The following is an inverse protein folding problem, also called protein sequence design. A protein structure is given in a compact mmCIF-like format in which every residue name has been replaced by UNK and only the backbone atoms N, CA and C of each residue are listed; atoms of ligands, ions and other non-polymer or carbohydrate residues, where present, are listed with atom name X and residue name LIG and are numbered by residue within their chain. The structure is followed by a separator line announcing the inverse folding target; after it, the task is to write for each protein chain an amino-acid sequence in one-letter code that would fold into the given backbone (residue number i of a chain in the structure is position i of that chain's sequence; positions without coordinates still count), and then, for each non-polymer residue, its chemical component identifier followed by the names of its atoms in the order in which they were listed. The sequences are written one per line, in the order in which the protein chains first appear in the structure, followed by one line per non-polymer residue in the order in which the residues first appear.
data_IF_456657546251
#
_entry.id   IF_456657546251
#
_cell.length_a   1.000
_cell.length_b   1.000
_cell.length_c   1.000
_cell.angle_alpha   90.00
_cell.angle_beta   90.00
_cell.angle_gamma   90.00
#
_symmetry.space_group_name_H-M   'P 1'
#
loop_
_entity.id
_entity.type
_entity.pdbx_description
1 polymer ?
#
# COMPACT_ATOMS: atom_id res chain seq x y z
N UNK A 1 8.52 32.72 -0.97
CA UNK A 1 8.76 31.83 -1.88
C UNK A 1 7.74 30.55 -0.64
N UNK A 2 6.85 29.75 -1.67
CA UNK A 2 6.46 29.01 -1.00
C UNK A 2 6.63 27.45 -0.64
N UNK A 3 7.05 28.03 0.53
CA UNK A 3 7.83 26.51 1.74
C UNK A 3 6.62 25.72 2.36
N UNK A 4 5.71 25.81 2.21
CA UNK A 4 4.84 25.47 3.82
C UNK A 4 3.93 24.17 2.58
N UNK A 5 4.02 23.45 3.52
CA UNK A 5 3.57 22.20 2.93
C UNK A 5 1.57 22.47 2.49
N UNK A 6 1.47 23.72 3.45
CA UNK A 6 0.29 23.55 3.15
C UNK A 6 0.10 24.22 1.17
N UNK A 7 0.56 25.12 0.67
CA UNK A 7 1.03 25.91 -0.13
C UNK A 7 1.40 24.81 -1.12
N UNK A 8 2.18 23.56 -1.02
CA UNK A 8 2.84 22.91 -2.02
C UNK A 8 1.52 21.72 -2.45
N UNK A 9 0.72 21.38 -1.54
CA UNK A 9 -0.26 20.03 -1.64
C UNK A 9 -1.87 20.37 -2.34
N UNK A 10 -1.59 21.96 -2.52
CA UNK A 10 -3.12 21.86 -2.83
C UNK A 10 -3.37 21.84 -4.89
N UNK A 11 -2.12 21.75 -5.12
CA UNK A 11 -2.01 20.99 -6.92
C UNK A 11 -2.27 20.05 -7.27
N UNK A 12 -2.52 19.13 -7.68
CA UNK A 12 -2.55 17.95 -8.59
C UNK A 12 -0.90 17.96 -8.78
N UNK A 13 0.05 18.85 -8.80
CA UNK A 13 1.43 18.79 -9.34
C UNK A 13 2.51 17.96 -8.35
N UNK A 14 2.51 16.75 -8.11
CA UNK A 14 3.42 16.62 -7.28
C UNK A 14 3.58 14.72 -7.81
N UNK A 15 4.54 14.23 -7.29
CA UNK A 15 5.19 13.05 -7.87
C UNK A 15 4.94 11.72 -7.38
N UNK A 16 3.71 11.79 -6.83
CA UNK A 16 3.22 10.49 -5.51
C UNK A 16 2.68 9.23 -6.47
N UNK A 17 2.37 9.84 -7.92
CA UNK A 17 2.46 8.65 -8.63
C UNK A 17 3.35 8.03 -9.44
N UNK A 18 4.75 8.79 -9.33
CA UNK A 18 5.87 7.86 -9.53
C UNK A 18 6.27 7.29 -8.65
N UNK A 19 6.40 8.27 -7.15
CA UNK A 19 7.39 7.21 -5.84
C UNK A 19 6.22 6.40 -5.70
N UNK A 20 4.90 6.21 -5.86
CA UNK A 20 4.21 4.60 -5.71
C UNK A 20 4.93 3.67 -6.53
N UNK A 21 4.72 4.10 -7.72
CA UNK A 21 5.60 3.14 -8.81
C UNK A 21 6.50 2.54 -8.55
N UNK A 22 7.77 3.32 -8.46
CA UNK A 22 9.22 3.21 -8.00
C UNK A 22 9.03 1.65 -6.93
N UNK A 23 8.28 2.47 -5.73
CA UNK A 23 7.92 1.41 -4.36
C UNK A 23 6.94 0.16 -5.13
N UNK A 24 5.68 -0.01 -5.57
CA UNK A 24 5.44 -1.19 -6.42
C UNK A 24 6.39 -2.01 -6.72
N UNK A 25 7.58 -1.33 -7.90
CA UNK A 25 8.52 -2.17 -8.70
C UNK A 25 9.78 -2.78 -7.56
N UNK A 26 9.84 -2.04 -6.40
CA UNK A 26 10.94 -2.25 -5.96
C UNK A 26 10.16 -3.51 -5.02
N UNK A 27 8.83 -3.94 -4.54
CA UNK A 27 8.50 -4.57 -3.92
C UNK A 27 8.29 -5.82 -4.70
N UNK A 28 8.11 -5.99 -5.81
CA UNK A 28 8.64 -7.17 -6.88
C UNK A 28 9.67 -7.08 -7.10
N UNK A 29 10.80 -6.44 -7.27
CA UNK A 29 12.18 -6.99 -6.94
C UNK A 29 12.21 -7.83 -5.96
N UNK A 30 12.32 -6.79 -5.12
CA UNK A 30 12.17 -7.85 -3.37
C UNK A 30 11.75 -9.34 -2.95
N UNK A 31 10.43 -9.37 -3.68
CA UNK A 31 10.06 -10.66 -4.44
C UNK A 31 10.57 -11.80 -5.14
N UNK A 32 11.04 -10.94 -6.55
CA UNK A 32 11.98 -11.77 -7.00
C UNK A 32 12.99 -12.79 -6.19
N UNK A 33 14.00 -12.14 -5.52
CA UNK A 33 14.88 -12.95 -4.35
C UNK A 33 14.10 -14.27 -3.68
N UNK A 34 13.08 -13.76 -3.06
CA UNK A 34 12.32 -14.38 -2.03
C UNK A 34 12.15 -15.83 -2.77
N UNK A 35 11.02 -15.50 -3.92
CA UNK A 35 10.92 -16.92 -4.14
C UNK A 35 11.27 -18.04 -5.38
N UNK A 36 12.80 -17.05 -6.00
CA UNK A 36 13.58 -18.20 -6.30
C UNK A 36 14.33 -18.86 -5.38
N UNK A 37 15.05 -18.30 -4.44
CA UNK A 37 15.65 -18.46 -3.38
C UNK A 37 14.71 -19.24 -2.18
N UNK A 38 13.78 -19.45 -2.15
CA UNK A 38 12.31 -19.68 -1.04
C UNK A 38 12.59 -19.09 0.52
N UNK A 39 13.63 -18.14 0.47
CA UNK A 39 14.05 -17.03 1.58
C UNK A 39 14.20 -16.02 1.22
N UNK A 40 13.85 -15.05 2.32
CA UNK A 40 14.27 -13.46 1.75
C UNK A 40 15.63 -12.99 2.22
N UNK A 41 16.19 -14.24 2.33
CA UNK A 41 17.70 -13.91 2.89
C UNK A 41 19.07 -13.35 1.85
N UNK A 42 18.74 -14.17 0.75
CA UNK A 42 19.26 -13.58 -0.53
C UNK A 42 19.48 -11.81 -0.78
N UNK A 43 17.94 -11.25 -0.17
CA UNK A 43 18.23 -9.80 -0.44
C UNK A 43 19.26 -9.22 -0.21
N UNK A 44 20.14 -8.12 -0.57
CA UNK A 44 21.55 -7.34 -0.31
C UNK A 44 21.21 -6.25 1.19
N UNK A 45 20.02 -5.95 1.16
CA UNK A 45 19.78 -5.13 2.22
C UNK A 45 19.47 -5.18 3.31
N UNK A 46 18.69 -6.78 2.93
CA UNK A 46 18.37 -7.75 4.43
C UNK A 46 19.39 -8.20 5.66
N UNK A 47 20.78 -8.46 4.84
CA UNK A 47 21.61 -9.04 5.35
C UNK A 47 22.86 -7.64 6.18
N UNK A 48 22.57 -6.47 5.34
CA UNK A 48 23.49 -5.56 6.20
C UNK A 48 22.48 -4.71 6.94
N UNK A 49 21.46 -4.38 6.88
CA UNK A 49 20.14 -3.42 7.41
C UNK A 49 19.22 -4.22 8.23
N UNK A 50 19.08 -5.44 7.81
CA UNK A 50 17.37 -6.21 8.47
C UNK A 50 16.72 -5.73 7.98
N UNK A 51 16.84 -5.00 7.21
CA UNK A 51 15.45 -4.26 6.35
C UNK A 51 15.46 -4.88 4.79
N UNK A 52 14.36 -4.75 4.29
CA UNK A 52 14.70 -5.22 2.77
C UNK A 52 13.51 -3.82 2.21
N UNK A 53 14.44 -3.69 0.45
CA UNK A 53 13.38 -2.89 -0.04
C UNK A 53 11.97 -2.59 -0.46
N UNK A 54 11.28 -3.89 -0.35
CA UNK A 54 10.01 -4.65 -0.09
C UNK A 54 9.05 -3.64 1.58
N UNK A 55 9.87 -3.49 2.46
CA UNK A 55 9.75 -3.20 3.70
C UNK A 55 9.53 -2.08 3.75
N UNK A 56 10.22 -1.24 3.18
CA UNK A 56 10.45 0.36 2.85
C UNK A 56 9.75 1.21 1.97
N UNK A 57 9.07 0.01 0.93
CA UNK A 57 8.49 0.51 -0.27
C UNK A 57 7.05 0.25 0.41
N UNK A 58 6.42 -0.84 1.38
CA UNK A 58 5.49 -0.75 2.02
C UNK A 58 5.78 0.65 2.98
N UNK A 59 6.71 1.16 3.90
CA UNK A 59 6.08 2.28 4.40
C UNK A 59 5.54 3.70 4.16
N UNK A 60 6.40 3.64 2.72
CA UNK A 60 6.13 4.19 1.66
C UNK A 60 4.89 4.56 1.09
N UNK A 61 4.28 3.68 1.07
CA UNK A 61 2.52 3.01 0.50
C UNK A 61 1.77 3.47 1.72
N UNK A 62 2.19 3.15 2.86
CA UNK A 62 1.20 3.79 4.16
C UNK A 62 1.27 5.08 3.95
N UNK A 63 2.25 6.11 4.25
CA UNK A 63 2.84 7.32 4.52
C UNK A 63 2.13 8.03 3.63
N UNK A 64 2.46 7.50 2.10
CA UNK A 64 1.59 8.23 1.16
C UNK A 64 0.09 7.96 0.99
N UNK A 65 -0.37 7.01 1.61
CA UNK A 65 -2.14 6.78 1.64
C UNK A 65 -2.19 7.96 3.14
N UNK A 66 -1.56 7.15 4.19
CA UNK A 66 -2.19 8.45 5.38
C UNK A 66 -2.16 9.93 5.09
N UNK A 67 -1.21 10.40 4.02
CA UNK A 67 -1.43 11.48 3.80
C UNK A 67 -2.73 12.22 2.86
N UNK A 68 -3.11 11.19 2.14
CA UNK A 68 -4.06 12.02 0.74
C UNK A 68 -5.39 11.33 1.45
N UNK A 69 -5.22 9.85 1.80
CA UNK A 69 -6.81 9.51 2.20
C UNK A 69 -7.28 10.70 3.76
N UNK A 70 -6.39 11.29 4.68
CA UNK A 70 -6.43 12.51 5.17
C UNK A 70 -6.69 13.81 4.64
N UNK A 71 -6.11 13.94 3.82
CA UNK A 71 -6.40 14.90 2.89
C UNK A 71 -7.81 14.85 2.03
N UNK A 72 -8.41 13.67 1.39
CA UNK A 72 -9.61 13.28 0.71
C UNK A 72 -10.65 13.72 1.75
N UNK A 73 -10.25 13.18 3.26
CA UNK A 73 -11.58 13.21 3.97
C UNK A 73 -12.01 14.64 5.18
N UNK A 74 -11.07 15.17 5.18
CA UNK A 74 -10.50 16.81 5.53
C UNK A 74 -10.92 17.87 4.54
N UNK A 75 -11.14 17.54 3.81
CA UNK A 75 -11.25 18.65 2.29
C UNK A 75 -12.63 18.09 2.00
N UNK A 76 -13.28 16.66 2.04
CA UNK A 76 -14.60 16.78 1.80
C UNK A 76 -15.65 16.86 2.38
N UNK A 77 -15.36 16.33 3.80
CA UNK A 77 -16.32 16.66 4.86
C UNK A 77 -17.53 15.65 4.38
N UNK A 78 -17.32 14.36 3.87
CA UNK A 78 -18.19 13.43 3.54
C UNK A 78 -17.96 12.01 3.58
N UNK A 79 -18.27 11.20 4.67
CA UNK A 79 -17.71 9.75 4.69
C UNK A 79 -17.81 8.66 3.69
N UNK A 80 -19.81 9.39 2.83
CA UNK A 80 -20.06 8.82 1.70
C UNK A 80 -19.06 9.03 0.33
N UNK A 81 -18.64 10.23 0.39
CA UNK A 81 -17.26 10.23 -0.69
C UNK A 81 -16.58 9.45 -0.66
N UNK A 82 -15.99 9.63 1.24
CA UNK A 82 -14.61 8.89 1.31
C UNK A 82 -14.69 7.57 1.05
N UNK A 83 -16.02 6.97 1.73
CA UNK A 83 -15.89 5.58 1.33
C UNK A 83 -16.29 5.13 -0.34
N UNK A 84 -16.75 5.76 -0.89
CA UNK A 84 -16.50 5.42 -2.83
C UNK A 84 -15.34 5.40 -3.22
N UNK A 85 -14.95 6.88 -2.65
CA UNK A 85 -13.12 7.32 -3.09
C UNK A 85 -11.85 5.80 -2.62
N UNK A 86 -12.42 5.31 -1.72
CA UNK A 86 -11.54 4.55 -1.52
C UNK A 86 -12.18 2.68 -1.72
N UNK A 87 -13.31 2.30 -1.46
CA UNK A 87 -13.83 1.34 -2.37
C UNK A 87 -13.32 1.32 -3.63
N UNK A 88 -13.86 1.91 -4.06
CA UNK A 88 -13.24 2.01 -5.88
C UNK A 88 -12.02 1.41 -6.28
N UNK A 89 -11.07 2.40 -5.92
CA UNK A 89 -9.74 2.38 -5.64
C UNK A 89 -9.24 1.00 -5.44
N UNK A 90 -10.03 0.17 -4.39
CA UNK A 90 -9.10 -0.61 -4.06
C UNK A 90 -9.79 -1.97 -4.46
N UNK A 91 -11.15 -2.06 -4.34
CA UNK A 91 -11.93 -3.40 -4.72
C UNK A 91 -12.06 -3.86 -6.17
N UNK A 92 -12.52 -3.01 -7.37
CA UNK A 92 -12.59 -3.45 -8.36
C UNK A 92 -11.47 -4.39 -9.22
N UNK A 93 -10.09 -3.81 -8.80
CA UNK A 93 -8.93 -4.14 -9.66
C UNK A 93 -8.67 -5.77 -8.80
N UNK A 94 -8.75 -5.34 -7.18
CA UNK A 94 -8.30 -6.70 -6.40
C UNK A 94 -9.85 -8.05 -6.82
N UNK A 95 -10.57 -7.84 -7.04
CA UNK A 95 -11.80 -8.60 -7.21
C UNK A 95 -11.30 -9.32 -8.20
N UNK A 96 -10.92 -9.18 -9.56
CA UNK A 96 -10.78 -9.40 -10.92
C UNK A 96 -9.27 -10.19 -10.87
N UNK A 97 -8.15 -9.64 -10.05
CA UNK A 97 -6.94 -10.45 -9.78
C UNK A 97 -7.37 -11.76 -9.02
N UNK A 98 -8.35 -11.39 -8.14
CA UNK A 98 -8.65 -12.75 -7.42
C UNK A 98 -9.25 -13.68 -8.28
N UNK A 99 -10.31 -13.14 -8.76
CA UNK A 99 -10.84 -13.90 -10.42
C UNK A 99 -9.81 -14.57 -11.25
N UNK A 100 -9.28 -13.93 -11.68
CA UNK A 100 -8.13 -14.17 -12.47
C UNK A 100 -7.22 -15.57 -11.33
N UNK A 101 -7.20 -15.59 -10.59
CA UNK A 101 -6.00 -15.88 -9.60
C UNK A 101 -6.79 -17.51 -9.42
N UNK A 102 -7.98 -17.40 -9.05
CA UNK A 102 -8.87 -18.44 -8.70
C UNK A 102 -9.25 -19.54 -10.08
N UNK A 103 -9.74 -18.49 -10.79
CA UNK A 103 -10.45 -19.32 -11.93
C UNK A 103 -9.13 -19.80 -13.33
N UNK A 104 -8.20 -18.90 -13.60
CA UNK A 104 -7.22 -19.17 -14.40
C UNK A 104 -6.03 -19.56 -14.07
N UNK A 105 -4.94 -19.17 -13.12
CA UNK A 105 -3.90 -19.40 -12.44
C UNK A 105 -4.02 -20.92 -11.88
N UNK A 106 -4.99 -21.27 -10.44
CA UNK A 106 -4.93 -21.92 -9.82
C UNK A 106 -5.75 -23.09 -10.99
N UNK A 107 -6.48 -23.24 -11.52
CA UNK A 107 -6.54 -24.75 -12.49
C UNK A 107 -5.01 -25.27 -13.24
N UNK A 108 -4.69 -24.12 -13.87
CA UNK A 108 -3.14 -24.44 -14.19
C UNK A 108 -2.36 -24.82 -13.95
N UNK A 109 -2.33 -24.27 -12.22
CA UNK A 109 -1.04 -24.55 -11.43
C UNK A 109 -1.04 -25.72 -10.20
N UNK A 110 -2.56 -26.24 -10.70
CA UNK A 110 -2.78 -26.99 -9.09
C UNK A 110 -2.73 -28.54 -9.60
N UNK A 111 -1.91 -29.02 -8.31
CA UNK A 111 -2.03 -30.85 -8.92
C UNK A 111 -3.01 -31.62 -7.97
N UNK A 112 -4.34 -31.40 -7.70
CA UNK A 112 -5.64 -31.90 -7.87
C UNK A 112 -6.23 -31.73 -9.00
N UNK A 113 -7.27 -32.65 -9.24
CA UNK A 113 -8.36 -32.41 -10.02
C UNK A 113 -9.16 -31.36 -10.05
N UNK A 114 -9.28 -30.63 -11.27
CA UNK A 114 -9.98 -29.38 -11.55
C UNK A 114 -11.59 -29.41 -10.48
N UNK A 115 -12.07 -30.87 -10.87
CA UNK A 115 -13.51 -30.82 -10.05
C UNK A 115 -13.30 -31.06 -8.88
N UNK A 116 -11.94 -31.32 -8.12
CA UNK A 116 -11.93 -31.03 -6.63
C UNK A 116 -11.38 -29.74 -6.38
N UNK A 117 -10.44 -29.50 -7.08
CA UNK A 117 -10.15 -28.11 -6.79
C UNK A 117 -12.00 -27.17 -6.85
N UNK A 118 -12.50 -27.43 -7.86
CA UNK A 118 -14.08 -26.25 -7.95
C UNK A 118 -14.46 -26.65 -6.79
N UNK A 119 -14.76 -28.21 -5.77
CA UNK A 119 -15.49 -28.21 -5.05
C UNK A 119 -15.01 -27.96 -3.53
N UNK A 120 -13.49 -27.42 -3.91
CA UNK A 120 -12.58 -27.56 -2.36
C UNK A 120 -13.96 -25.71 -1.36
N UNK A 121 -13.87 -26.26 -0.21
CA UNK A 121 -13.86 -25.08 0.79
C UNK A 121 -12.78 -23.65 0.97
N UNK A 122 -11.53 -24.36 0.80
CA UNK A 122 -10.43 -23.65 0.35
C UNK A 122 -10.60 -22.68 -0.57
N UNK A 123 -10.81 -23.28 -1.83
CA UNK A 123 -11.03 -21.87 -2.59
C UNK A 123 -12.07 -20.82 -2.84
N UNK A 124 -13.21 -21.62 -2.07
CA UNK A 124 -13.86 -20.16 -1.86
C UNK A 124 -13.69 -19.20 -0.98
N UNK A 125 -13.08 -19.74 0.31
CA UNK A 125 -12.38 -19.11 1.12
C UNK A 125 -11.56 -18.06 1.00
N UNK A 126 -10.70 -18.58 -0.02
CA UNK A 126 -9.52 -17.36 -0.83
C UNK A 126 -10.51 -16.93 -1.01
N UNK A 127 -11.32 -16.92 -1.84
CA UNK A 127 -12.01 -15.50 -2.18
C UNK A 127 -12.95 -14.50 -1.93
N UNK A 128 -13.27 -15.04 -0.60
CA UNK A 128 -14.46 -14.70 0.65
C UNK A 128 -12.94 -13.80 1.30
N UNK A 129 -11.82 -13.97 1.35
CA UNK A 129 -11.36 -13.43 2.58
C UNK A 129 -10.39 -12.47 1.91
N UNK A 130 -10.06 -13.19 0.67
CA UNK A 130 -9.13 -11.94 -0.22
C UNK A 130 -9.97 -10.83 -0.95
N UNK A 131 -11.01 -10.99 -0.69
CA UNK A 131 -11.58 -9.88 -1.67
C UNK A 131 -12.75 -8.87 -0.25
N UNK A 132 -12.83 -9.14 0.63
CA UNK A 132 -13.04 -8.57 1.65
C UNK A 132 -12.27 -7.82 2.46
N UNK A 133 -10.98 -8.58 2.66
CA UNK A 133 -9.90 -7.96 3.46
C UNK A 133 -10.06 -7.15 4.94
N UNK A 134 -11.44 -8.00 5.50
CA UNK A 134 -11.64 -7.68 6.83
C UNK A 134 -11.03 -8.45 8.04
N UNK A 135 -11.38 -9.90 7.74
CA UNK A 135 -10.74 -11.17 8.25
C UNK A 135 -9.32 -11.32 7.93
N UNK A 136 -8.19 -10.53 7.27
CA UNK A 136 -7.03 -11.11 6.91
C UNK A 136 -7.28 -11.74 5.16
N UNK A 137 -5.91 -12.12 4.86
CA UNK A 137 -5.98 -12.64 3.50
C UNK A 137 -5.46 -14.49 3.86
N UNK A 138 -5.72 -15.12 2.84
CA UNK A 138 -5.51 -16.45 2.83
C UNK A 138 -4.34 -16.49 1.72
N UNK A 139 -3.51 -17.04 1.76
CA UNK A 139 -2.23 -17.47 1.23
C UNK A 139 -1.82 -18.35 0.60
N UNK A 140 -2.73 -19.45 0.65
CA UNK A 140 -2.58 -20.66 -0.01
C UNK A 140 -4.19 -21.04 -0.98
N UNK A 141 -3.93 -22.00 -2.14
CA UNK A 141 -4.81 -22.30 -2.86
C UNK A 141 -4.63 -23.72 -2.95
N UNK A 142 -6.08 -24.99 -3.06
CA UNK A 142 -5.66 -26.26 -3.05
C UNK A 142 -5.02 -26.95 -4.20
N UNK A 143 -3.48 -27.56 -4.21
CA UNK A 143 -2.49 -27.83 -4.81
C UNK A 143 -1.90 -26.84 -5.81
N UNK A 144 -2.00 -25.61 -5.69
CA UNK A 144 -1.56 -24.40 -6.27
C UNK A 144 0.22 -24.16 -5.94
N UNK A 145 1.30 -24.54 -5.99
CA UNK A 145 2.25 -24.18 -6.42
C UNK A 145 3.10 -25.00 -4.95
N UNK A 146 2.74 -26.00 -4.95
CA UNK A 146 3.18 -27.09 -3.98
C UNK A 146 4.21 -27.03 -3.97
N UNK A 147 5.31 -27.07 -5.05
CA UNK A 147 6.87 -27.44 -5.32
C UNK A 147 7.41 -26.90 -5.73
N UNK A 148 7.17 -25.05 -5.11
CA UNK A 148 7.83 -24.47 -6.04
C UNK A 148 8.76 -23.66 -4.39
N UNK A 149 9.89 -22.98 -4.74
CA UNK A 149 10.36 -22.84 -3.41
C UNK A 149 9.92 -22.01 -2.51
N UNK A 150 9.30 -21.41 -2.99
CA UNK A 150 8.28 -20.52 -1.93
C UNK A 150 6.98 -21.05 -1.92
N UNK A 151 6.70 -21.96 -0.89
CA UNK A 151 5.48 -23.44 -1.47
C UNK A 151 4.50 -22.37 -0.67
N UNK A 152 2.99 -22.81 -1.50
CA UNK A 152 1.89 -22.52 -0.75
C UNK A 152 1.36 -21.44 -0.88
N UNK A 153 2.29 -20.58 -1.25
CA UNK A 153 1.63 -19.04 -1.59
C UNK A 153 1.41 -18.32 -2.93
N UNK A 154 -0.05 -18.22 -2.91
CA UNK A 154 -0.29 -17.55 -4.39
C UNK A 154 0.03 -16.01 -4.82
N UNK A 155 -0.59 -15.60 -3.82
CA UNK A 155 -0.54 -14.12 -3.77
C UNK A 155 0.59 -13.44 -2.05
N UNK A 156 1.26 -13.59 -1.80
CA UNK A 156 1.81 -13.00 -0.70
C UNK A 156 2.24 -11.44 -0.37
N UNK A 157 1.97 -10.71 -1.85
CA UNK A 157 1.98 -9.41 -1.57
C UNK A 157 0.71 -8.70 -0.83
N UNK A 158 -0.76 -9.53 -0.31
CA UNK A 158 -2.05 -8.79 -0.12
C UNK A 158 -2.15 -8.87 1.15
N UNK A 159 -1.03 -9.43 2.05
CA UNK A 159 -0.86 -8.99 3.53
C UNK A 159 -1.20 -7.98 3.89
N UNK A 160 -0.50 -6.60 3.31
CA UNK A 160 -0.44 -5.39 3.52
C UNK A 160 -2.17 -4.98 3.77
N UNK A 161 -2.90 -4.83 2.48
CA UNK A 161 -3.91 -4.23 2.41
C UNK A 161 -4.98 -4.40 3.24
N UNK A 162 -5.51 -5.67 4.43
CA UNK A 162 -6.23 -5.66 5.38
C UNK A 162 -5.98 -4.31 6.36
N UNK A 163 -4.48 -4.19 6.53
CA UNK A 163 -3.81 -3.60 7.03
C UNK A 163 -4.72 -2.02 7.06
N UNK A 164 -4.30 -1.65 5.83
CA UNK A 164 -4.56 -0.66 4.77
C UNK A 164 -5.58 -0.30 5.06
N UNK A 165 -6.50 -1.59 4.81
CA UNK A 165 -8.34 -0.84 4.88
C UNK A 165 -8.61 -0.29 6.53
N UNK A 166 -8.22 -1.49 7.68
CA UNK A 166 -8.08 -0.91 8.89
C UNK A 166 -7.56 0.29 9.27
N UNK A 167 -7.11 1.16 8.59
CA UNK A 167 -6.12 2.55 9.14
C UNK A 167 -7.24 3.59 8.43
N UNK A 168 -7.92 2.78 7.40
CA UNK A 168 -8.93 4.19 6.43
C UNK A 168 -10.17 4.11 7.32
N UNK A 169 -10.25 2.53 8.06
CA UNK A 169 -11.93 2.81 9.05
C UNK A 169 -11.71 3.27 10.30
N UNK A 170 -10.19 3.39 10.84
CA UNK A 170 -10.04 3.91 11.72
C UNK A 170 -9.86 5.26 11.48
N UNK A 171 -9.36 5.99 10.92
CA UNK A 171 -9.77 6.88 10.40
C UNK A 171 -10.70 7.76 10.03
N UNK A 172 -11.72 6.83 9.68
CA UNK A 172 -13.26 7.74 9.19
C UNK A 172 -14.33 7.47 10.27
N UNK A 173 -13.86 6.32 11.47
CA UNK A 173 -14.21 6.36 12.64
C UNK A 173 -14.26 7.27 13.07
N UNK A 174 -12.76 7.94 13.23
CA UNK A 174 -12.22 8.99 14.50
C UNK A 174 -12.67 10.40 13.82
N UNK A 175 -12.89 10.49 12.15
CA UNK A 175 -13.21 11.34 12.18
C UNK A 175 -14.87 11.35 12.55
N UNK A 176 -15.85 10.70 12.55
CA UNK A 176 -17.25 10.57 12.76
C UNK A 176 -17.68 11.22 14.09
N UNK A 177 -16.93 10.80 14.86
CA UNK A 177 -16.48 11.01 16.00
C UNK A 177 -15.88 12.24 17.16
N UNK A 178 -15.00 12.57 16.06
CA UNK A 178 -14.75 13.67 16.90
C UNK A 178 -14.91 15.13 16.08
N UNK A 179 -15.24 15.07 15.07
CA UNK A 179 -15.91 16.02 13.64
C UNK A 179 -16.75 16.87 14.61
N UNK A 180 -17.43 16.25 15.20
CA UNK A 180 -18.98 16.56 15.63
C UNK A 180 -18.74 17.52 16.85
N UNK A 181 -17.43 17.27 17.23
CA UNK A 181 -16.83 18.41 18.48
C UNK A 181 -16.18 19.34 18.52
N UNK A 182 -15.08 18.90 17.83
CA UNK A 182 -14.30 20.31 16.93
C UNK A 182 -13.41 19.62 16.02
N UNK A 183 -12.64 19.96 15.34
CA UNK A 183 -11.73 20.08 14.20
C UNK A 183 -10.29 19.70 14.81
N UNK A 184 -10.12 20.13 16.04
CA UNK A 184 -8.94 20.22 16.48
C UNK A 184 -8.65 19.00 17.69
N UNK A 185 -9.63 18.38 17.90
CA UNK A 185 -9.80 17.03 18.23
C UNK A 185 -9.52 15.70 17.62
N UNK A 186 -9.98 16.05 16.32
CA UNK A 186 -9.50 15.26 15.41
C UNK A 186 -7.53 15.20 14.92
N UNK A 187 -7.71 16.68 14.76
CA UNK A 187 -5.98 16.80 14.06
C UNK A 187 -4.86 16.26 15.53
N UNK A 188 -5.81 16.18 16.68
CA UNK A 188 -4.77 15.91 18.10
C UNK A 188 -5.10 14.46 18.35
N UNK A 189 -5.86 14.03 17.95
CA UNK A 189 -6.02 12.32 17.82
C UNK A 189 -5.02 11.58 16.85
N UNK A 190 -4.95 12.54 15.48
CA UNK A 190 -4.20 11.56 14.20
C UNK A 190 -2.40 11.82 14.48
N UNK A 191 -1.97 13.18 15.71
CA UNK A 191 -0.83 13.55 15.97
C UNK A 191 -0.76 11.82 17.06
N UNK A 192 -1.68 12.65 18.05
CA UNK A 192 -1.45 11.06 18.98
C UNK A 192 -1.53 9.71 18.79
N UNK A 193 -2.12 9.24 17.89
CA UNK A 193 -1.99 8.27 17.14
C UNK A 193 -0.69 7.86 16.63
N UNK A 194 0.20 9.14 16.06
CA UNK A 194 1.67 8.65 15.56
C UNK A 194 2.56 8.79 16.65
N UNK A 195 2.28 9.86 17.56
CA UNK A 195 2.90 9.93 18.67
C UNK A 195 3.05 8.77 19.48
N UNK A 196 2.06 8.28 19.89
CA UNK A 196 1.98 7.01 21.23
C UNK A 196 2.57 5.65 19.71
N UNK A 197 2.15 5.42 18.73
CA UNK A 197 2.77 4.05 18.13
C UNK A 197 4.35 3.84 17.74
N UNK A 198 4.57 5.91 17.27
CA UNK A 198 6.20 5.98 17.08
C UNK A 198 7.00 5.76 18.77
N UNK A 199 6.23 6.05 19.79
CA UNK A 199 6.96 5.46 21.22
C UNK A 199 6.66 4.21 21.55
N UNK A 200 5.66 3.80 21.00
CA UNK A 200 5.65 2.41 21.20
C UNK A 200 7.04 1.62 20.21
N UNK A 201 7.16 1.83 18.92
CA UNK A 201 8.25 1.26 18.08
C UNK A 201 9.79 1.62 18.66
N UNK A 202 10.11 2.74 19.41
CA UNK A 202 10.94 2.84 20.03
C UNK A 202 11.20 2.72 21.30
N UNK A 203 10.01 2.52 22.05
CA UNK A 203 10.33 1.44 23.09
C UNK A 203 10.65 -0.19 22.74
N UNK A 204 9.95 -0.42 22.17
CA UNK A 204 10.49 -2.18 21.56
C UNK A 204 11.62 -1.98 21.19
N UNK A 205 11.87 -1.04 20.22
CA UNK A 205 13.50 -1.17 19.71
C UNK A 205 14.27 -0.77 21.29
N UNK A 206 14.52 -0.13 21.52
CA UNK A 206 15.54 -0.17 22.80
C UNK A 206 15.62 -1.25 23.88
N UNK A 207 13.77 -1.69 24.08
CA UNK A 207 14.04 -3.16 24.65
C UNK A 207 14.69 -4.46 24.38
N UNK A 208 15.30 -3.92 23.24
CA UNK A 208 15.52 -4.99 22.20
C UNK A 208 14.34 -6.33 22.07
N UNK A 209 13.15 -5.73 21.55
CA UNK A 209 11.95 -6.33 21.21
C UNK A 209 11.76 -5.93 19.84
N UNK A 210 11.61 -7.17 19.31
CA UNK A 210 10.76 -6.43 17.90
C UNK A 210 9.37 -6.20 17.96
N UNK A 211 9.41 -4.46 17.37
CA UNK A 211 7.91 -4.06 17.05
C UNK A 211 7.26 -4.93 16.31
N UNK A 212 6.00 -4.35 16.56
CA UNK A 212 4.87 -5.51 15.97
C UNK A 212 4.47 -4.70 14.36
N UNK A 213 4.52 -5.94 13.28
CA UNK A 213 4.01 -5.18 11.94
C UNK A 213 2.82 -4.09 11.93
N UNK A 214 2.24 -4.45 12.50
CA UNK A 214 0.57 -3.72 12.69
C UNK A 214 1.17 -2.64 13.51
N UNK A 215 1.81 -2.06 14.38
CA UNK A 215 2.27 -1.07 14.80
C UNK A 215 2.94 -0.03 14.16
N UNK A 216 4.04 -1.13 13.53
CA UNK A 216 5.21 0.00 12.53
C UNK A 216 4.33 0.47 11.26
N UNK A 217 3.17 -0.43 10.45
CA UNK A 217 2.35 0.20 9.74
C UNK A 217 0.82 1.32 10.33
N UNK A 218 0.59 1.12 11.65
CA UNK A 218 0.11 2.17 11.56
C UNK A 218 0.64 3.45 11.97
N UNK A 219 2.18 3.21 13.02
CA UNK A 219 3.05 4.56 12.76
C UNK A 219 2.94 5.14 11.31
N UNK A 220 3.44 4.21 10.66
CA UNK A 220 3.48 5.31 9.16
C UNK A 220 2.72 5.43 8.34
N UNK A 221 1.51 5.37 8.45
CA UNK A 221 -0.02 6.10 8.04
C UNK A 221 -0.16 6.81 8.85
N UNK A 222 -0.19 6.84 10.37
CA UNK A 222 -0.12 7.72 10.95
C UNK A 222 0.24 9.32 11.44
N UNK A 223 2.04 8.94 10.90
CA UNK A 223 2.86 9.59 10.28
C UNK A 223 2.46 10.53 9.45
N UNK A 224 1.98 9.98 8.17
CA UNK A 224 1.75 10.69 6.67
C UNK A 224 0.14 12.00 6.93
N UNK A 225 -0.69 11.05 7.74
CA UNK A 225 -1.63 11.83 8.43
C UNK A 225 -1.66 12.46 8.72
N UNK A 226 -0.73 12.79 10.13
CA UNK A 226 0.11 14.08 10.75
C UNK A 226 0.63 15.05 9.81
N UNK A 227 0.80 14.73 9.08
CA UNK A 227 1.77 15.56 7.93
C UNK A 227 1.31 16.73 7.04
N UNK A 228 -0.65 15.58 6.90
CA UNK A 228 -1.40 16.54 6.64
C UNK A 228 -2.02 17.30 7.05
N UNK A 229 -2.36 17.64 8.70
CA UNK A 229 -3.10 17.70 9.98
C UNK A 229 -2.16 19.40 10.31
N UNK A 230 -0.95 19.05 10.16
CA UNK A 230 0.20 19.84 10.50
C UNK A 230 1.05 20.66 9.51
N UNK A 231 0.19 20.62 8.16
CA UNK A 231 0.38 21.32 7.04
C UNK A 231 0.79 22.72 6.74
N UNK A 232 -0.39 23.41 7.98
CA UNK A 232 0.32 24.88 8.06
C UNK A 232 1.80 25.14 8.70
N UNK A 233 2.31 24.11 9.24
CA UNK A 233 2.79 24.39 10.05
C UNK A 233 4.47 23.69 9.84
N UNK A 234 4.28 22.44 8.69
CA UNK A 234 5.57 22.08 8.01
C UNK A 234 6.22 23.08 7.17
N UNK A 235 7.13 23.21 6.94
CA UNK A 235 8.06 24.01 6.31
C UNK A 235 8.95 22.75 5.84
N UNK A 236 9.10 22.62 4.19
CA UNK A 236 9.99 21.46 3.28
C UNK A 236 11.39 22.26 3.01
N UNK A 237 12.05 22.05 2.98
CA UNK A 237 13.50 22.79 3.43
C UNK A 237 14.57 21.31 2.54
N UNK A 238 15.73 21.51 1.80
CA UNK A 238 16.23 20.97 0.88
C UNK A 238 17.30 20.49 2.28
N UNK A 239 17.72 21.81 3.31
CA UNK A 239 19.07 21.19 4.34
C UNK A 239 17.99 20.22 5.12
N UNK A 240 16.94 20.28 5.68
CA UNK A 240 16.36 19.23 6.67
C UNK A 240 16.45 17.78 5.65
N UNK A 241 16.01 17.76 4.04
CA UNK A 241 15.97 16.63 3.73
C UNK A 241 17.49 16.12 3.24
N UNK A 242 18.70 17.03 3.14
CA UNK A 242 20.05 16.47 3.02
C UNK A 242 20.50 16.25 4.58
N UNK A 243 20.27 16.82 5.56
CA UNK A 243 20.34 16.24 7.25
C UNK A 243 20.20 14.80 7.02
N UNK A 244 18.62 14.52 7.03
CA UNK A 244 18.09 13.23 7.27
C UNK A 244 18.97 12.34 6.77
N UNK A 245 19.05 12.68 5.29
CA UNK A 245 20.04 11.34 4.09
C UNK A 245 21.17 11.33 4.54
N UNK A 246 22.05 12.43 5.78
CA UNK A 246 23.43 12.53 5.97
C UNK A 246 23.66 11.47 7.12
N UNK A 247 22.78 11.80 7.89
CA UNK A 247 22.40 10.83 9.33
C UNK A 247 21.89 9.43 9.15
N UNK A 248 21.51 9.09 8.04
CA UNK A 248 20.88 7.43 7.64
C UNK A 248 22.31 7.35 6.82
N UNK A 249 23.07 7.70 6.13
CA UNK A 249 24.10 7.41 5.68
C UNK A 249 25.59 7.20 6.42
N UNK A 250 25.73 7.59 7.76
CA UNK A 250 26.19 7.50 8.81
C UNK A 250 26.08 6.35 9.61
N UNK A 251 24.62 5.82 9.81
CA UNK A 251 24.46 4.43 10.36
C UNK A 251 24.17 3.63 9.36
N UNK A 252 24.74 3.69 8.31
CA UNK A 252 24.71 2.49 7.27
C UNK A 252 25.33 1.00 7.74
N UNK A 253 26.05 1.23 8.82
CA UNK A 253 27.04 -0.08 9.38
C UNK A 253 26.49 -0.39 10.40
N UNK A 254 25.53 0.09 11.29
CA UNK A 254 24.90 -0.21 12.53
C UNK A 254 23.42 -0.33 12.44
N UNK A 255 22.91 -1.60 12.33
CA UNK A 255 21.54 -2.11 12.06
C UNK A 255 20.58 -1.51 12.86
N UNK A 256 21.04 -1.28 14.15
CA UNK A 256 20.10 -1.09 15.25
C UNK A 256 19.58 0.54 15.34
N UNK A 257 20.76 1.58 15.11
CA UNK A 257 20.90 2.96 15.14
C UNK A 257 20.41 3.66 13.88
N UNK A 258 20.46 2.53 12.60
CA UNK A 258 20.10 2.52 11.28
C UNK A 258 18.68 2.66 11.73
N UNK A 259 17.49 1.33 12.09
CA UNK A 259 16.57 1.62 11.79
C UNK A 259 15.73 2.97 12.44
N UNK A 260 15.98 2.90 13.80
CA UNK A 260 15.42 4.30 14.74
C UNK A 260 15.04 5.37 13.55
N UNK A 261 17.02 5.83 13.13
CA UNK A 261 16.79 6.75 12.45
C UNK A 261 16.14 7.08 10.87
N UNK A 262 16.09 6.05 10.24
CA UNK A 262 15.14 5.69 8.92
C UNK A 262 13.81 5.53 9.59
N UNK A 263 13.34 5.04 10.28
CA UNK A 263 11.84 5.35 11.14
C UNK A 263 11.71 6.70 11.05
N UNK A 264 12.03 7.69 11.61
CA UNK A 264 11.42 9.18 11.89
C UNK A 264 12.03 9.66 10.67
N UNK A 265 13.23 9.62 9.76
CA UNK A 265 13.27 10.15 8.38
C UNK A 265 12.68 10.12 7.56
N UNK A 266 12.08 8.96 7.01
CA UNK A 266 11.16 8.54 6.02
C UNK A 266 10.48 8.90 5.55
N UNK A 267 9.46 9.58 6.85
CA UNK A 267 8.34 10.39 6.25
C UNK A 267 8.22 11.61 5.84
N UNK A 268 9.46 12.25 6.39
CA UNK A 268 9.87 13.75 5.43
C UNK A 268 10.49 13.60 4.30
N UNK A 269 11.45 12.35 3.71
CA UNK A 269 11.96 11.90 2.77
C UNK A 269 11.17 11.82 1.63
N UNK A 270 10.07 11.03 1.96
CA UNK A 270 8.72 10.85 0.91
C UNK A 270 8.32 12.11 0.69
N UNK A 271 7.70 13.05 2.16
CA UNK A 271 6.92 14.65 1.64
C UNK A 271 8.10 14.99 0.87
N UNK A 272 9.19 15.12 0.78
CA UNK A 272 10.42 16.35 0.19
C UNK A 272 10.36 15.99 -1.22
N UNK A 273 10.76 14.64 -1.45
CA UNK A 273 10.29 13.61 -2.85
C UNK A 273 8.93 13.68 -3.66
N UNK A 274 8.15 13.74 -3.04
CA UNK A 274 6.68 14.37 -3.36
C UNK A 274 6.29 15.27 -3.65
N UNK A 275 6.87 16.79 -2.85
CA UNK A 275 6.34 18.18 -3.43
C UNK A 275 7.55 19.32 -4.41
N UNK A 276 8.92 18.68 -4.03
CA UNK A 276 9.52 19.52 -4.32
C UNK A 276 10.40 19.25 -6.15
N UNK A 277 10.66 17.76 -5.98
CA UNK A 277 11.21 17.98 -7.22
C UNK A 277 10.16 18.26 -8.34
N UNK A 278 10.46 19.17 -9.45
CA UNK A 278 9.65 19.31 -10.76
C UNK A 278 10.30 19.24 -11.99
N UNK A 279 9.87 19.88 -13.10
CA UNK A 279 9.64 19.93 -14.56
C UNK A 279 9.71 18.30 -15.09
N UNK A 280 10.52 17.44 -15.84
CA UNK A 280 10.88 16.38 -16.44
C UNK A 280 9.61 15.47 -15.29
N UNK A 281 10.50 15.28 -14.05
CA UNK A 281 9.38 13.93 -13.10
C UNK A 281 8.18 14.40 -12.89
N UNK A 282 7.79 15.13 -13.04
CA UNK A 282 6.44 15.13 -13.40
C UNK A 282 5.26 15.18 -14.24
N UNK A 283 5.82 15.05 -15.48
CA UNK A 283 5.20 14.26 -16.11
C UNK A 283 4.65 12.58 -16.67
N UNK A 284 5.28 11.86 -15.61
CA UNK A 284 4.78 10.88 -15.26
C UNK A 284 3.22 10.58 -14.38
N UNK A 285 2.85 11.58 -14.21
CA UNK A 285 1.70 12.14 -13.93
C UNK A 285 0.32 11.73 -14.69
N UNK A 286 0.55 11.95 -16.40
CA UNK A 286 0.25 12.29 -17.38
C UNK A 286 -0.05 10.13 -17.83
N UNK A 287 0.85 9.62 -17.19
CA UNK A 287 0.27 8.24 -17.80
C UNK A 287 -0.54 7.60 -16.85
N UNK A 288 -0.73 7.83 -15.53
CA UNK A 288 -1.82 7.16 -14.97
C UNK A 288 -1.31 6.46 -13.77
N UNK A 289 -2.16 5.85 -12.77
CA UNK A 289 -1.67 5.38 -11.69
C UNK A 289 -1.42 3.89 -11.80
N UNK A 290 -0.85 3.10 -12.30
CA UNK A 290 -0.44 1.86 -12.57
C UNK A 290 0.02 1.25 -11.32
N UNK A 291 0.54 1.93 -10.35
CA UNK A 291 1.22 1.45 -8.93
C UNK A 291 0.69 0.22 -8.66
N UNK A 292 -0.82 0.46 -8.68
CA UNK A 292 -1.71 -0.85 -7.71
C UNK A 292 -1.72 -2.06 -8.23
N UNK A 293 -2.09 -2.12 -9.99
CA UNK A 293 -1.49 -3.02 -10.83
C UNK A 293 -0.79 -3.92 -10.52
N UNK A 294 0.55 -3.08 -10.65
CA UNK A 294 1.63 -3.65 -10.16
C UNK A 294 2.13 -4.74 -8.89
N UNK A 295 1.44 -3.68 -8.06
CA UNK A 295 1.56 -4.72 -6.32
C UNK A 295 0.82 -5.58 -6.32
N UNK A 296 -0.37 -5.83 -7.29
CA UNK A 296 -1.66 -6.95 -7.06
C UNK A 296 -1.23 -7.99 -7.83
N UNK A 297 -0.42 -7.69 -8.90
CA UNK A 297 -0.27 -8.92 -10.38
C UNK A 297 1.09 -9.29 -9.92
N UNK A 298 1.73 -8.89 -9.31
CA UNK A 298 3.38 -8.89 -9.32
C UNK A 298 3.83 -10.19 -8.91
N UNK A 299 3.30 -10.62 -7.79
CA UNK A 299 3.70 -12.29 -6.59
C UNK A 299 3.17 -12.99 -7.79
N UNK A 300 1.67 -13.45 -8.31
CA UNK A 300 1.28 -14.12 -9.03
C UNK A 300 2.01 -14.91 -10.40
N UNK A 301 1.98 -13.60 -11.08
CA UNK A 301 3.30 -13.96 -12.50
C UNK A 301 4.78 -13.98 -12.03
N UNK A 302 4.93 -13.76 -10.91
CA UNK A 302 6.42 -14.20 -10.35
C UNK A 302 6.36 -15.96 -10.39
N UNK A 303 4.99 -16.12 -9.56
CA UNK A 303 5.25 -17.73 -9.23
C UNK A 303 5.14 -18.27 -10.53
N UNK A 304 4.02 -17.70 -11.14
CA UNK A 304 3.81 -18.39 -12.36
C UNK A 304 4.57 -18.54 -13.25
N UNK A 305 5.35 -17.61 -13.77
CA UNK A 305 7.02 -17.57 -14.21
C UNK A 305 7.73 -18.66 -13.75
N UNK A 306 8.22 -18.82 -12.28
CA UNK A 306 9.24 -19.65 -11.52
C UNK A 306 8.40 -21.57 -11.39
N UNK A 307 7.06 -21.25 -11.84
CA UNK A 307 6.44 -22.51 -12.18
C UNK A 307 7.07 -23.60 -14.11
N UNK A 308 6.83 -22.28 -14.45
CA UNK A 308 7.21 -22.45 -15.91
C UNK A 308 8.71 -23.15 -16.35
N UNK A 309 9.51 -22.37 -15.06
CA UNK A 309 11.31 -22.30 -15.75
C UNK A 309 11.71 -22.53 -13.83
N UNK A 310 11.66 -23.44 -13.79
CA UNK A 310 12.58 -23.35 -11.80
C UNK A 310 13.52 -23.02 -11.93
N UNK A 311 14.69 -23.14 -12.82
CA UNK A 311 15.86 -22.59 -12.97
C UNK A 311 16.12 -21.05 -13.49
N UNK A 312 15.36 -20.16 -13.61
CA UNK A 312 15.33 -19.43 -13.62
C UNK A 312 15.97 -18.20 -12.79
N UNK A 313 16.84 -17.33 -13.12
CA UNK A 313 17.31 -16.71 -12.73
C UNK A 313 17.04 -15.55 -11.79
N UNK A 314 17.15 -15.01 -10.87
CA UNK A 314 16.80 -13.46 -10.32
C UNK A 314 16.76 -12.18 -11.03
N UNK A 315 17.37 -12.27 -12.02
CA UNK A 315 17.87 -11.06 -13.03
C UNK A 315 16.59 -10.86 -13.87
N UNK A 316 16.49 -12.62 -14.59
CA UNK A 316 15.26 -12.85 -15.66
C UNK A 316 14.22 -12.64 -15.00
N UNK A 317 13.43 -13.28 -13.95
CA UNK A 317 12.23 -13.17 -13.11
C UNK A 317 12.19 -11.86 -12.70
N UNK A 318 13.10 -11.00 -12.68
CA UNK A 318 12.56 -9.44 -12.49
C UNK A 318 12.35 -8.56 -14.15
N UNK A 319 13.26 -8.97 -14.66
CA UNK A 319 13.24 -8.54 -16.55
C UNK A 319 12.06 -9.09 -16.99
N UNK A 320 10.92 -10.63 -16.77
CA UNK A 320 10.68 -10.61 -17.43
C UNK A 320 8.73 -10.59 -16.80
N UNK A 321 9.31 -10.24 -15.00
CA UNK A 321 8.19 -10.33 -14.19
C UNK A 321 7.51 -8.73 -14.33
N UNK A 322 8.75 -8.22 -14.51
CA UNK A 322 8.23 -6.81 -14.62
C UNK A 322 7.80 -5.72 -15.67
N UNK A 323 7.87 -6.93 -16.95
CA UNK A 323 7.67 -6.64 -17.95
C UNK A 323 6.17 -7.33 -18.52
N UNK A 324 5.56 -8.12 -18.01
CA UNK A 324 4.19 -9.31 -17.76
C UNK A 324 3.25 -8.16 -16.54
N UNK A 325 3.99 -8.07 -15.39
CA UNK A 325 2.70 -7.14 -14.57
C UNK A 325 2.69 -6.20 -15.39
N UNK A 326 3.58 -4.81 -15.50
CA UNK A 326 3.31 -3.62 -15.96
C UNK A 326 2.19 -3.68 -17.39
N UNK A 327 2.25 -4.86 -18.54
CA UNK A 327 1.30 -5.14 -19.15
C UNK A 327 -0.16 -5.02 -18.81
N UNK A 328 -0.16 -6.18 -17.70
CA UNK A 328 -1.25 -5.97 -16.91
C UNK A 328 -2.30 -5.37 -16.28
N UNK A 329 -0.62 -4.35 -15.32
CA UNK A 329 -1.43 -3.26 -14.63
C UNK A 329 -1.93 -2.12 -15.59
N UNK A 330 -1.30 -1.87 -16.78
CA UNK A 330 -1.86 -0.91 -17.80
C UNK A 330 -3.57 -1.68 -18.46
N UNK A 331 -3.42 -2.16 -18.61
CA UNK A 331 -4.65 -3.29 -19.13
C UNK A 331 -5.70 -2.85 -18.07
N UNK A 332 -5.45 -3.40 -17.14
CA UNK A 332 -6.07 -3.39 -15.63
C UNK A 332 -6.45 -1.72 -15.38
N UNK A 333 -5.80 -0.88 -15.25
CA UNK A 333 -6.13 0.62 -15.20
C UNK A 333 -6.55 0.95 -16.40
N UNK A 334 -6.90 1.02 -17.76
CA UNK A 334 -7.61 2.04 -18.56
C UNK A 334 -8.69 0.72 -19.14
N UNK A 335 -8.96 -0.49 -18.54
CA UNK A 335 -9.94 -0.83 -18.45
C UNK A 335 -11.28 -1.00 -17.59
N UNK A 336 -10.28 -1.01 -16.52
CA UNK A 336 -10.92 -1.33 -15.11
C UNK A 336 -11.15 -0.25 -14.05
N UNK A 337 -9.76 0.39 -13.97
CA UNK A 337 -9.64 1.20 -12.51
C UNK A 337 -10.01 2.67 -12.62
N UNK A 338 -9.99 2.84 -13.73
CA UNK A 338 -9.98 4.49 -14.34
C UNK A 338 -11.31 4.61 -14.67
N UNK A 339 -11.77 3.49 -15.48
CA UNK A 339 -13.37 3.40 -15.58
C UNK A 339 -14.51 3.13 -14.11
N UNK A 340 -13.98 2.49 -13.23
CA UNK A 340 -15.13 2.59 -11.90
C UNK A 340 -14.32 4.20 -10.91
N UNK A 341 -13.27 4.49 -11.32
CA UNK A 341 -13.20 5.61 -10.22
C UNK A 341 -14.00 7.21 -10.95
N UNK A 342 -14.22 6.84 -12.23
CA UNK A 342 -15.12 7.61 -12.73
C UNK A 342 -16.35 7.57 -12.81
N UNK A 343 -16.69 6.19 -12.36
CA UNK A 343 -18.43 6.12 -11.72
C UNK A 343 -18.42 6.72 -10.01
N UNK A 344 -17.47 7.30 -9.02
CA UNK A 344 -17.74 7.75 -8.05
C UNK A 344 -18.58 9.13 -8.21
N UNK A 345 -18.92 10.16 -9.12
CA UNK A 345 -20.17 10.78 -8.53
C UNK A 345 -21.48 10.46 -8.98
N UNK A 346 -21.96 9.32 -9.46
CA UNK A 346 -22.72 8.54 -9.83
C UNK A 346 -23.39 7.98 -8.45
N UNK A 347 -22.15 7.25 -7.97
CA UNK A 347 -22.81 6.35 -7.26
C UNK A 347 -23.17 7.21 -5.74
N UNK A 348 -22.01 8.32 -5.14
CA UNK A 348 -22.00 9.15 -4.13
C UNK A 348 -23.60 9.79 -4.41
N UNK A 349 -24.03 9.95 -5.36
CA UNK A 349 -25.49 11.19 -5.86
C UNK A 349 -26.44 10.02 -5.34
N UNK A 350 -26.23 8.13 -5.86
CA UNK A 350 -26.91 7.45 -5.53
C UNK A 350 -27.26 7.19 -4.03
N UNK A 351 -26.38 6.65 -3.11
CA UNK A 351 -26.40 6.61 -2.03
C UNK A 351 -27.10 7.87 -1.27
N UNK A 352 -26.48 8.82 -1.59
CA UNK A 352 -27.42 10.32 -0.75
C UNK A 352 -29.06 9.99 -1.28
N UNK A 353 -29.92 9.64 -2.31
CA UNK A 353 -30.74 9.72 -2.78
C UNK A 353 -31.41 8.64 -1.98
N UNK A 354 -30.96 7.70 -1.55
CA UNK A 354 -31.50 6.04 -1.09
C UNK A 354 -31.54 6.86 0.80
N UNK A 355 -30.79 7.62 1.11
CA UNK A 355 -30.56 7.77 2.39
C UNK A 355 -31.22 8.92 2.91
N UNK A 356 -31.79 10.21 1.87
CA UNK A 356 -32.89 11.02 2.31
C UNK A 356 -34.54 10.24 2.01
N UNK A 357 -34.40 9.29 1.01
CA UNK A 357 -35.87 8.30 1.04
C UNK A 357 -35.97 7.85 2.06
N UNK A 358 -34.90 6.88 2.75
CA UNK A 358 -35.22 6.13 4.05
C UNK A 358 -35.53 7.37 5.02
N UNK A 359 -35.19 8.36 5.05
CA UNK A 359 -35.58 9.27 6.27
C UNK A 359 -36.83 10.26 6.26
N UNK A 360 -37.33 9.80 4.50
CA UNK A 360 -38.64 10.46 4.42
C UNK A 360 -39.83 9.44 4.92
N UNK A 361 -39.67 7.97 4.63
CA UNK A 361 -40.77 6.85 4.77
C UNK A 361 -40.70 6.53 6.69
N UNK A 362 -39.75 7.22 7.20
CA UNK A 362 -39.81 7.04 9.17
C UNK A 362 -40.07 7.76 10.04
N UNK A 363 -41.20 8.89 9.24
CA UNK A 363 -42.54 9.90 10.05
C UNK A 363 -43.68 9.25 10.03
#
# INVERSE_FOLDING_TARGET
MKNRLSDLSQGKENNLNLIRMIAASSVLITHSFALVTGTGASEPLRQSLGLTMGTISVHVFFIISGLLVTASLVNKENLIDFFWARSLRIFPALFLMILFVVFFLGPFFTTIDFIDYMKSKETYIYIAKCSTLIFGVRDHLPGVFTDLPFKNSVNGSLWTMPYEVRMYLTLAATWLVLQSFNRKYFHAAIVLFALASGGKIAFDHFSMTRPEKYIELFFMFFMGASFYTLRNHIRVHGAIFLALIALIAVNLKDAHNFYIVYVVSIGYLVLYLSYIPSGFIRKYNRLGDYSYGVYIYAFPIQQSIIAMNPEISIADLIKYSLAMTLALSVISWHVLEKRFLGMKPFLVAKTHGILRRGSATGH
#
